data_IF_530536097705
#
_entry.id   IF_530536097705
#
_cell.length_a   1.000
_cell.length_b   1.000
_cell.length_c   1.000
_cell.angle_alpha   90.00
_cell.angle_beta   90.00
_cell.angle_gamma   90.00
#
_symmetry.space_group_name_H-M   'P 1'
#
loop_
_entity.id
_entity.type
_entity.pdbx_description
1 polymer ?
#
# COMPACT_ATOMS: atom_id res chain seq x y z
N UNK A 1 -16.76 1.16 3.29
CA UNK A 1 -15.79 0.63 4.13
C UNK A 1 -15.94 0.53 5.70
N UNK A 2 -16.97 0.78 5.99
CA UNK A 2 -16.92 1.20 7.74
C UNK A 2 -16.71 -0.45 8.74
N UNK A 3 -16.30 -1.61 8.08
CA UNK A 3 -16.16 -2.55 9.13
C UNK A 3 -15.31 -3.68 8.03
N UNK A 4 -14.26 -3.01 7.28
CA UNK A 4 -13.33 -3.89 5.96
C UNK A 4 -12.72 -4.88 7.22
N UNK A 5 -11.91 -3.91 7.86
CA UNK A 5 -10.71 -4.73 9.12
C UNK A 5 -11.55 -5.80 9.81
N UNK A 6 -12.90 -5.73 10.65
CA UNK A 6 -13.45 -6.23 11.39
C UNK A 6 -14.05 -7.73 10.19
N UNK A 7 -14.40 -6.96 9.20
CA UNK A 7 -14.76 -8.32 8.16
C UNK A 7 -13.71 -9.66 7.99
N UNK A 8 -12.54 -8.61 7.49
CA UNK A 8 -11.14 -9.41 7.17
C UNK A 8 -10.70 -10.50 8.76
N UNK A 9 -10.82 -9.89 9.42
CA UNK A 9 -10.23 -10.25 10.98
C UNK A 9 -11.65 -11.56 11.47
N UNK A 10 -12.50 -11.44 11.03
CA UNK A 10 -13.43 -12.89 11.46
C UNK A 10 -13.75 -13.83 10.41
N UNK A 11 -13.11 -13.45 9.21
CA UNK A 11 -12.71 -14.46 8.13
C UNK A 11 -11.49 -14.87 8.23
N UNK A 12 -10.31 -14.28 8.76
CA UNK A 12 -8.75 -15.17 8.81
C UNK A 12 -8.62 -15.34 10.05
N UNK A 13 -9.26 -15.26 10.76
CA UNK A 13 -9.17 -15.25 12.39
C UNK A 13 -8.05 -14.46 12.96
N UNK A 14 -7.12 -14.40 12.67
CA UNK A 14 -5.93 -13.97 12.81
C UNK A 14 -5.55 -12.41 11.39
N UNK A 15 -4.87 -11.54 11.36
CA UNK A 15 -4.58 -11.13 10.52
C UNK A 15 -2.67 -10.67 10.09
N UNK A 16 -2.21 -11.14 9.52
CA UNK A 16 -0.84 -11.28 8.89
C UNK A 16 -0.23 -10.14 7.78
N UNK A 17 0.79 -9.45 8.21
CA UNK A 17 1.14 -8.27 7.25
C UNK A 17 2.26 -8.85 6.85
N UNK A 18 2.61 -8.93 5.44
CA UNK A 18 3.80 -9.07 4.84
C UNK A 18 4.16 -7.67 4.79
N UNK A 19 5.62 -7.35 5.63
CA UNK A 19 6.30 -5.72 6.08
C UNK A 19 6.45 -5.09 4.57
N UNK A 20 6.22 -3.89 4.58
CA UNK A 20 7.24 -2.90 3.28
C UNK A 20 8.43 -3.13 3.32
N UNK A 21 9.15 -3.26 2.41
CA UNK A 21 10.35 -3.62 1.87
C UNK A 21 10.78 -2.64 0.68
N UNK A 22 11.43 -1.28 0.87
CA UNK A 22 12.05 -1.13 -0.14
C UNK A 22 13.20 -1.65 -0.81
N UNK A 23 12.62 -2.03 -2.45
CA UNK A 23 13.54 -2.80 -3.32
C UNK A 23 13.72 -4.09 -3.38
N UNK A 24 12.28 -4.72 -2.29
CA UNK A 24 12.27 -5.72 -2.35
C UNK A 24 10.83 -6.44 -2.42
N UNK A 25 9.51 -5.43 -1.56
CA UNK A 25 8.44 -5.61 -1.74
C UNK A 25 8.01 -5.16 -3.05
N UNK A 26 8.37 -5.92 -4.49
CA UNK A 26 7.39 -5.20 -5.53
C UNK A 26 6.29 -5.92 -5.78
N UNK A 27 5.41 -5.86 -7.05
CA UNK A 27 4.69 -6.32 -7.59
C UNK A 27 4.93 -8.19 -7.74
N UNK A 28 6.22 -8.12 -8.07
CA UNK A 28 6.27 -9.59 -8.68
C UNK A 28 6.67 -10.02 -6.80
N UNK A 29 7.39 -10.08 -6.12
CA UNK A 29 7.47 -10.25 -4.50
C UNK A 29 5.99 -10.70 -4.12
N UNK A 30 4.91 -9.76 -4.21
CA UNK A 30 3.94 -9.79 -3.29
C UNK A 30 3.06 -10.88 -4.24
N UNK A 31 2.98 -10.69 -5.70
CA UNK A 31 2.58 -11.92 -6.34
C UNK A 31 2.67 -13.54 -5.73
N UNK A 32 4.34 -13.56 -5.41
CA UNK A 32 4.82 -14.72 -5.26
C UNK A 32 4.27 -15.07 -3.69
N UNK A 33 4.35 -14.43 -3.02
CA UNK A 33 4.20 -14.27 -1.32
C UNK A 33 2.29 -14.84 -1.35
N UNK A 34 1.60 -13.96 -2.26
CA UNK A 34 0.23 -14.56 -2.17
C UNK A 34 -0.29 -15.94 -2.95
N UNK A 35 0.76 -16.42 -3.74
CA UNK A 35 0.17 -17.80 -4.10
C UNK A 35 0.65 -18.93 -3.47
N UNK A 36 1.48 -18.18 -2.15
CA UNK A 36 2.30 -19.28 -1.27
C UNK A 36 1.08 -18.90 0.23
N UNK A 37 0.96 -18.00 0.71
CA UNK A 37 -0.15 -17.73 1.21
C UNK A 37 -1.33 -16.74 0.89
N UNK A 38 -2.33 -16.85 0.48
CA UNK A 38 -2.95 -16.13 -0.27
C UNK A 38 -3.77 -14.58 1.02
N UNK A 39 -3.81 -15.09 2.53
CA UNK A 39 -4.43 -14.58 3.43
C UNK A 39 -3.54 -13.49 3.54
N UNK A 40 -2.27 -13.28 3.12
CA UNK A 40 -0.98 -12.51 4.16
C UNK A 40 -2.19 -10.77 2.85
N UNK A 41 -1.53 -9.76 4.22
CA UNK A 41 -1.98 -9.01 3.40
C UNK A 41 -0.67 -7.91 3.22
N UNK A 42 -0.55 -7.70 2.14
CA UNK A 42 0.77 -7.27 2.10
C UNK A 42 0.47 -5.85 1.47
N UNK A 43 1.68 -4.61 2.11
CA UNK A 43 2.13 -3.34 2.36
C UNK A 43 2.62 -3.39 0.86
N UNK A 44 2.98 -2.31 0.31
CA UNK A 44 3.79 -1.89 -0.83
C UNK A 44 4.89 -1.20 -0.12
N UNK A 45 6.20 -1.01 -1.04
CA UNK A 45 7.14 -0.15 -0.92
C UNK A 45 6.76 0.69 -0.84
N UNK A 46 7.24 1.39 0.08
CA UNK A 46 7.11 3.02 0.76
C UNK A 46 7.15 4.55 -0.56
N UNK A 47 6.17 4.95 -1.02
CA UNK A 47 6.61 5.92 -2.06
C UNK A 47 6.37 7.39 -1.24
N UNK A 48 7.41 8.07 -1.91
CA UNK A 48 6.89 9.70 -1.05
C UNK A 48 5.61 10.16 -1.69
N UNK A 49 4.92 10.87 -0.68
CA UNK A 49 3.55 11.24 -0.52
C UNK A 49 4.15 13.05 -1.72
N UNK A 50 4.76 13.65 -1.94
CA UNK A 50 5.05 14.55 -2.31
C UNK A 50 5.28 14.35 -4.31
N UNK A 51 6.12 12.56 -4.35
CA UNK A 51 6.32 12.32 -5.61
C UNK A 51 4.82 11.70 -6.76
N UNK A 52 3.72 11.23 -5.76
CA UNK A 52 2.79 10.80 -5.93
C UNK A 52 1.89 11.96 -6.55
N UNK A 53 1.76 13.68 -5.74
CA UNK A 53 1.01 14.50 -5.96
C UNK A 53 1.71 15.33 -7.57
N UNK A 54 2.99 15.39 -7.27
CA UNK A 54 3.41 16.34 -8.64
C UNK A 54 3.88 14.94 -9.86
N UNK A 55 4.15 14.15 -9.38
CA UNK A 55 4.85 12.97 -10.32
C UNK A 55 3.31 11.88 -11.18
N UNK A 56 2.53 12.25 -12.16
CA UNK A 56 1.98 11.06 -13.22
C UNK A 56 2.42 10.12 -13.10
N UNK A 57 3.58 10.39 -14.02
CA UNK A 57 4.49 8.80 -14.33
C UNK A 57 4.38 7.69 -12.71
N UNK A 58 4.64 8.51 -11.59
CA UNK A 58 5.19 7.74 -10.41
C UNK A 58 3.53 6.55 -9.90
N UNK A 59 2.22 7.62 -9.86
CA UNK A 59 1.16 7.17 -9.58
C UNK A 59 0.68 5.69 -10.54
N UNK A 60 0.93 6.65 -11.90
CA UNK A 60 0.40 5.40 -12.74
C UNK A 60 1.28 4.04 -13.24
N UNK A 61 2.58 4.03 -12.10
CA UNK A 61 3.38 2.69 -12.15
C UNK A 61 3.62 2.31 -10.94
N UNK A 62 2.88 2.71 -9.77
CA UNK A 62 3.23 2.14 -8.66
C UNK A 62 1.89 1.89 -7.81
N UNK A 63 0.71 2.55 -7.96
CA UNK A 63 -0.64 2.33 -7.87
C UNK A 63 -1.41 1.18 -8.69
N UNK A 64 -1.08 0.91 -10.14
CA UNK A 64 -1.75 -0.28 -10.34
C UNK A 64 -1.00 -1.79 -10.15
N UNK A 65 -1.99 -2.47 -9.75
CA UNK A 65 -1.42 -4.04 -8.96
C UNK A 65 -1.90 -5.22 -9.53
N UNK A 66 -1.67 -6.28 -10.09
CA UNK A 66 -2.48 -7.76 -10.37
C UNK A 66 -3.27 -8.18 -9.01
N UNK A 67 -4.23 -8.23 -9.39
CA UNK A 67 -5.77 -8.75 -8.99
C UNK A 67 -5.16 -10.06 -7.58
N UNK A 68 -4.58 -10.96 -7.68
CA UNK A 68 -4.07 -11.49 -6.92
C UNK A 68 -3.39 -10.59 -5.72
N UNK A 69 -3.02 -9.69 -5.79
CA UNK A 69 -2.20 -9.26 -4.56
C UNK A 69 -3.51 -8.45 -3.98
N UNK A 70 -4.68 -8.59 -4.14
CA UNK A 70 -5.65 -7.98 -3.57
C UNK A 70 -5.88 -8.76 -2.01
N UNK A 71 -5.87 -8.05 -1.15
CA UNK A 71 -6.13 -7.01 -0.48
C UNK A 71 -5.05 -6.02 -0.44
N UNK A 72 -4.55 -4.93 -1.20
CA UNK A 72 -3.13 -4.57 -1.24
C UNK A 72 -3.09 -2.99 -0.19
N UNK A 73 -2.16 -2.70 0.37
CA UNK A 73 -1.89 -1.45 1.38
C UNK A 73 -1.05 -0.54 0.42
N UNK A 74 -1.29 0.67 0.22
CA UNK A 74 0.05 1.77 0.08
C UNK A 74 0.49 2.30 1.10
N UNK A 75 1.67 1.73 1.08
CA UNK A 75 2.63 2.96 2.00
C UNK A 75 3.37 4.14 1.70
N UNK A 76 2.81 5.17 2.46
CA UNK A 76 3.47 6.93 1.69
C UNK A 76 4.03 7.25 3.06
N UNK A 77 5.33 7.97 2.71
CA UNK A 77 6.31 8.86 3.60
C UNK A 77 5.98 10.24 3.05
N UNK A 78 6.64 11.40 3.77
CA UNK A 78 6.50 12.63 3.82
C UNK A 78 6.45 13.89 4.88
N UNK A 79 6.89 15.21 4.69
CA UNK A 79 6.21 16.36 5.67
C UNK A 79 5.60 16.57 6.04
N UNK A 80 4.79 16.87 4.81
CA UNK A 80 3.67 18.08 4.72
C UNK A 80 1.94 17.34 4.71
N UNK A 81 1.29 17.34 5.59
CA UNK A 81 -0.15 17.07 6.02
C UNK A 81 -0.73 17.18 4.57
N UNK A 82 -0.58 18.35 4.08
CA UNK A 82 -1.54 18.64 2.95
C UNK A 82 -1.28 17.88 1.53
N UNK A 83 0.03 17.12 1.42
CA UNK A 83 0.42 16.87 0.79
C UNK A 83 -0.30 15.42 1.01
N UNK A 84 0.58 14.65 2.18
CA UNK A 84 -0.43 13.53 2.52
C UNK A 84 -2.11 13.60 2.17
N UNK A 85 -2.70 14.27 2.54
CA UNK A 85 -3.93 14.57 2.18
C UNK A 85 -4.50 14.21 0.90
N UNK A 86 -3.28 15.17 0.10
CA UNK A 86 -3.86 15.19 -1.96
C UNK A 86 -3.28 13.76 -2.14
N UNK A 87 -2.38 12.90 -1.80
CA UNK A 87 -1.55 11.74 -2.37
C UNK A 87 -2.94 10.47 -1.99
N UNK A 88 -3.57 10.84 -0.46
CA UNK A 88 -4.54 9.77 -0.47
C UNK A 88 -5.39 10.06 -1.17
N UNK A 89 -5.99 11.30 -1.58
CA UNK A 89 -7.21 11.06 -2.62
C UNK A 89 -6.84 10.67 -4.02
N UNK A 90 -5.33 10.48 -4.20
CA UNK A 90 -5.23 9.89 -5.48
C UNK A 90 -5.19 8.68 -5.40
N UNK A 91 -4.64 7.66 -4.43
CA UNK A 91 -4.64 6.14 -3.49
C UNK A 91 -5.98 5.96 -3.87
N UNK A 92 -7.33 6.86 -3.18
CA UNK A 92 -8.44 6.39 -2.84
C UNK A 92 -9.36 5.95 -4.34
N UNK A 93 -8.55 6.45 -5.52
CA UNK A 93 -9.41 6.40 -6.50
C UNK A 93 -9.73 5.57 -7.10
N UNK A 94 -10.83 4.95 -6.87
CA UNK A 94 -11.77 3.66 -7.62
C UNK A 94 -11.12 2.91 -8.70
N UNK A 95 -10.17 3.51 -9.93
CA UNK A 95 -9.66 2.85 -10.61
C UNK A 95 -7.98 1.74 -9.82
N UNK A 96 -7.77 2.04 -9.06
CA UNK A 96 -6.43 1.53 -8.24
C UNK A 96 -6.82 0.31 -7.78
N UNK A 97 -8.60 0.03 -7.08
CA UNK A 97 -8.85 -0.50 -6.42
C UNK A 97 -8.02 -0.96 -4.65
N UNK A 98 -7.31 -0.14 -4.19
CA UNK A 98 -6.26 -0.01 -2.85
C UNK A 98 -7.29 0.29 -1.41
N UNK A 99 -7.39 -0.78 -0.87
CA UNK A 99 -7.57 -1.17 0.63
C UNK A 99 -7.38 -0.90 1.52
N UNK A 100 -5.85 0.27 1.99
CA UNK A 100 -5.67 1.30 2.76
C UNK A 100 -4.53 1.46 2.46
N UNK A 101 -4.29 3.17 3.30
CA UNK A 101 -3.00 3.71 3.19
C UNK A 101 -2.30 3.90 4.45
N UNK A 102 -1.32 3.37 4.51
CA UNK A 102 -0.55 3.52 5.84
C UNK A 102 0.73 4.46 5.76
N UNK A 103 0.87 4.89 6.49
CA UNK A 103 1.91 6.20 6.80
C UNK A 103 3.47 5.75 7.28
N UNK A 104 4.26 5.43 6.63
CA UNK A 104 5.49 5.62 7.31
C UNK A 104 6.23 6.37 8.70
N UNK A 105 6.33 5.81 9.31
CA UNK A 105 6.82 6.79 10.80
C UNK A 105 8.13 6.08 11.10
N UNK A 106 8.91 5.19 10.36
CA UNK A 106 9.74 4.28 11.70
C UNK A 106 11.26 4.39 11.14
N UNK A 107 11.02 5.08 9.68
CA UNK A 107 12.49 4.67 8.67
C UNK A 107 13.78 5.71 9.17
N UNK A 108 14.57 5.17 9.49
CA UNK A 108 15.98 6.01 10.41
C UNK A 108 16.66 5.99 9.48
N UNK A 109 16.88 6.47 8.07
CA UNK A 109 17.80 6.62 7.16
C UNK A 109 17.98 7.71 7.22
N UNK A 110 19.25 8.11 7.03
CA UNK A 110 19.32 9.08 6.73
C UNK A 110 19.00 10.38 5.78
N UNK A 111 17.97 11.47 5.58
CA UNK A 111 18.15 12.44 4.79
C UNK A 111 19.25 12.79 4.02
#
# INVERSE_FOLDING_TARGET
MKDFWKKQLKKNKKLVFLAPMDGYGDSAYRQAVKRISPHVFCISEFYSADGLVHSKFLADSVLPHEKIEDPLIIQIFGKNPETFAKAAKIIENEKYNIAGIDVNMGCPAKK
#
